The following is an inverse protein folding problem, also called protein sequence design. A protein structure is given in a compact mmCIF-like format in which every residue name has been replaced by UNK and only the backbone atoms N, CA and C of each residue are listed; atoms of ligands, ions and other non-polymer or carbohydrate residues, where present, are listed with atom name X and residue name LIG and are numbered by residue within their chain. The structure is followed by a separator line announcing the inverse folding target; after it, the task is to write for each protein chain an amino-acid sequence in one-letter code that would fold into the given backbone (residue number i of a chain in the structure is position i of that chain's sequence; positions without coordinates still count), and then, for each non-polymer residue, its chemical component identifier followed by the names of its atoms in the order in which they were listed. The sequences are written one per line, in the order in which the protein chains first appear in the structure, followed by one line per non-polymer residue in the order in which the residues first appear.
data_IF_223708835044
#
_entry.id   IF_223708835044
#
_cell.length_a   1.000
_cell.length_b   1.000
_cell.length_c   1.000
_cell.angle_alpha   90.00
_cell.angle_beta   90.00
_cell.angle_gamma   90.00
#
_symmetry.space_group_name_H-M   'P 1'
#
loop_
_entity.id
_entity.type
_entity.pdbx_description
1 polymer ?
#
# COMPACT_ATOMS: atom_id res chain seq x y z
N UNK A 1 9.26 -26.66 -12.33
CA UNK A 1 8.42 -25.73 -12.49
C UNK A 1 8.79 -25.40 -13.99
N UNK A 2 8.24 -24.80 -14.85
CA UNK A 2 8.90 -23.81 -15.73
C UNK A 2 8.17 -22.52 -15.78
N UNK A 3 9.17 -21.42 -15.92
CA UNK A 3 8.54 -19.98 -15.55
C UNK A 3 7.39 -19.69 -16.11
N UNK A 4 6.69 -19.70 -17.20
CA UNK A 4 5.13 -19.31 -17.34
C UNK A 4 4.35 -20.44 -16.53
N UNK A 5 4.49 -21.69 -15.61
CA UNK A 5 3.84 -22.17 -14.86
C UNK A 5 3.60 -20.97 -13.38
N UNK A 6 4.92 -20.87 -13.11
CA UNK A 6 5.11 -19.66 -12.14
C UNK A 6 4.67 -18.50 -11.95
N UNK A 7 4.66 -17.78 -13.41
CA UNK A 7 3.84 -16.37 -14.00
C UNK A 7 2.61 -16.61 -13.76
N UNK A 8 1.93 -17.66 -14.08
CA UNK A 8 0.56 -17.68 -14.25
C UNK A 8 0.27 -18.16 -12.58
N UNK A 9 0.85 -18.85 -11.69
CA UNK A 9 0.27 -19.34 -10.11
C UNK A 9 0.52 -17.75 -9.48
N UNK A 10 1.85 -17.04 -10.33
CA UNK A 10 1.85 -15.78 -9.48
C UNK A 10 0.84 -14.90 -9.89
N UNK A 11 -0.13 -14.96 -10.81
CA UNK A 11 -1.29 -14.06 -11.32
C UNK A 11 -2.24 -14.40 -10.81
N UNK A 12 -2.85 -15.64 -10.37
CA UNK A 12 -3.26 -16.01 -9.49
C UNK A 12 -3.13 -16.20 -8.38
N UNK A 13 -2.26 -15.81 -7.68
CA UNK A 13 -2.15 -15.40 -6.11
C UNK A 13 -3.14 -14.80 -5.19
N UNK A 14 -3.18 -15.04 -4.17
CA UNK A 14 -4.09 -13.77 -3.10
C UNK A 14 -3.56 -12.64 -2.99
N UNK A 15 -4.03 -11.24 -3.50
CA UNK A 15 -3.33 -10.18 -2.88
C UNK A 15 -2.94 -10.33 -1.84
N UNK A 16 -1.97 -10.12 -1.17
CA UNK A 16 -1.84 -9.81 0.56
C UNK A 16 -2.59 -8.15 0.54
N UNK A 17 -2.98 -8.67 2.23
CA UNK A 17 -3.30 -7.22 2.67
C UNK A 17 -3.05 -7.56 4.23
N UNK A 18 -3.17 -6.36 4.24
CA UNK A 18 -3.23 -5.42 6.18
C UNK A 18 -4.47 -4.81 6.11
N UNK A 19 -4.86 -4.89 7.40
CA UNK A 19 -6.00 -4.45 8.45
C UNK A 19 -5.27 -3.29 9.40
N UNK A 20 -5.43 -1.85 9.45
CA UNK A 20 -5.82 -0.62 10.38
C UNK A 20 -7.19 -0.22 11.06
N UNK A 21 -6.88 -0.58 12.29
CA UNK A 21 -8.11 0.19 13.14
C UNK A 21 -7.33 1.20 13.42
N UNK A 22 -8.43 2.61 12.67
CA UNK A 22 -8.64 3.67 13.20
C UNK A 22 -9.72 4.36 13.65
N UNK A 23 -9.54 5.15 15.17
CA UNK A 23 -10.61 5.57 16.02
C UNK A 23 -10.90 7.26 14.95
N UNK A 24 -12.47 6.78 14.79
CA UNK A 24 -13.44 8.16 14.02
C UNK A 24 -14.65 8.36 15.16
N UNK A 25 -14.65 9.94 15.48
CA UNK A 25 -15.47 10.23 16.34
C UNK A 25 -16.18 9.57 17.43
N UNK A 26 -14.63 8.64 18.21
CA UNK A 26 -14.79 7.92 19.12
C UNK A 26 -15.48 5.97 18.78
N UNK A 27 -15.68 5.87 17.64
CA UNK A 27 -15.80 4.49 17.03
C UNK A 27 -14.71 4.11 16.59
N UNK A 28 -14.66 2.83 16.10
CA UNK A 28 -13.29 1.73 15.58
C UNK A 28 -13.89 1.75 14.19
N UNK A 29 -13.01 2.12 13.38
CA UNK A 29 -13.28 1.93 12.05
C UNK A 29 -11.84 0.91 11.24
N UNK A 30 -12.00 -0.58 10.52
CA UNK A 30 -11.36 -1.10 10.42
C UNK A 30 -10.48 -0.81 8.48
N UNK A 31 -9.55 -0.32 8.37
CA UNK A 31 -8.93 -0.20 6.88
C UNK A 31 -8.57 -0.85 6.36
N UNK A 32 -8.66 -1.41 5.24
CA UNK A 32 -8.04 -2.71 4.70
C UNK A 32 -7.63 -2.15 3.48
N UNK A 33 -5.99 -2.75 3.25
CA UNK A 33 -5.03 -2.23 2.31
C UNK A 33 -4.50 -3.20 1.21
N UNK A 34 -4.57 -3.59 0.49
CA UNK A 34 -3.90 -4.63 -0.29
C UNK A 34 -2.36 -3.79 -1.17
N UNK A 35 -1.86 -4.75 -0.96
CA UNK A 35 -0.50 -4.80 -1.96
C UNK A 35 -0.80 -4.18 -3.45
N UNK A 36 -0.04 -3.09 -3.88
CA UNK A 36 -0.32 -2.83 -5.28
C UNK A 36 0.26 -3.82 -5.96
N UNK A 37 0.33 -3.51 -7.62
CA UNK A 37 1.09 -4.04 -9.22
C UNK A 37 2.40 -3.29 -8.77
N UNK A 38 3.46 -3.74 -8.79
CA UNK A 38 4.84 -3.16 -8.84
C UNK A 38 4.98 -2.14 -9.48
N UNK A 39 4.53 -2.22 -10.52
CA UNK A 39 4.29 -0.94 -11.96
C UNK A 39 3.91 -0.14 -11.28
N UNK A 40 2.44 -0.22 -10.58
CA UNK A 40 1.54 1.02 -9.90
C UNK A 40 2.20 1.70 -9.01
N UNK A 41 2.72 1.02 -8.31
CA UNK A 41 3.71 1.41 -7.05
C UNK A 41 5.25 2.30 -7.81
N UNK A 42 6.20 1.40 -8.22
CA UNK A 42 6.57 2.44 -8.88
C UNK A 42 6.51 3.77 -9.47
N UNK A 43 5.66 3.68 -10.38
CA UNK A 43 4.86 5.11 -11.29
C UNK A 43 4.46 5.84 -9.71
N UNK A 44 3.68 5.33 -8.94
CA UNK A 44 3.33 6.38 -7.51
C UNK A 44 4.20 6.99 -7.24
N UNK A 45 5.54 5.74 -6.71
CA UNK A 45 6.53 6.34 -5.92
C UNK A 45 7.08 7.73 -6.54
N UNK A 46 7.65 7.62 -8.10
CA UNK A 46 8.15 8.39 -8.89
C UNK A 46 7.23 9.51 -9.19
N UNK A 47 6.13 9.90 -8.95
CA UNK A 47 5.47 10.81 -9.08
C UNK A 47 5.13 12.23 -7.74
N UNK A 48 6.18 11.47 -6.54
CA UNK A 48 6.07 11.76 -4.77
C UNK A 48 7.76 11.51 -4.79
N UNK A 49 8.24 12.50 -5.24
CA UNK A 49 10.21 12.86 -4.92
C UNK A 49 10.27 12.80 -3.56
N UNK A 50 11.87 12.14 -3.33
CA UNK A 50 12.03 13.17 -1.67
C UNK A 50 11.86 14.40 -1.90
N UNK A 51 11.62 15.37 -0.56
CA UNK A 51 11.94 16.76 -0.57
C UNK A 51 13.10 16.91 0.24
N UNK A 52 13.76 17.88 -0.33
CA UNK A 52 15.36 18.88 -0.17
C UNK A 52 15.23 18.81 1.25
N UNK A 53 16.50 18.17 1.40
CA UNK A 53 16.72 18.31 3.13
C UNK A 53 16.53 17.47 4.51
N UNK A 54 14.84 16.88 3.84
CA UNK A 54 14.60 15.80 4.63
C UNK A 54 14.85 14.62 4.86
N UNK A 55 15.86 14.46 5.85
CA UNK A 55 16.07 12.98 6.19
C UNK A 55 15.23 11.55 6.16
N UNK A 56 14.69 11.63 6.37
CA UNK A 56 13.64 10.18 6.55
C UNK A 56 13.06 9.97 4.92
N UNK A 57 13.02 11.05 4.04
CA UNK A 57 12.69 11.45 2.43
C UNK A 57 14.28 10.64 1.17
N UNK A 58 15.22 11.45 2.27
CA UNK A 58 16.07 10.86 1.62
C UNK A 58 16.71 9.31 1.62
N UNK A 59 16.49 8.67 2.66
CA UNK A 59 16.34 7.12 2.79
C UNK A 59 15.87 6.25 1.92
N UNK A 60 14.65 6.85 1.61
CA UNK A 60 13.45 5.86 1.16
C UNK A 60 13.79 6.31 -0.71
N UNK A 61 14.27 7.31 -1.05
CA UNK A 61 14.00 8.35 -2.53
C UNK A 61 12.64 8.64 -2.47
N UNK A 62 11.72 9.24 -1.98
CA UNK A 62 10.44 9.46 -1.86
C UNK A 62 9.75 9.84 -0.74
N UNK A 63 8.96 10.78 -0.92
CA UNK A 63 8.08 11.36 -0.03
C UNK A 63 7.31 9.84 0.43
N UNK A 64 7.22 9.78 1.74
CA UNK A 64 6.09 8.83 1.75
C UNK A 64 4.60 9.09 2.25
N UNK A 65 4.65 10.28 2.77
CA UNK A 65 3.59 10.79 3.41
C UNK A 65 2.59 11.61 2.49
N UNK A 66 3.66 11.99 0.99
CA UNK A 66 2.57 12.14 -0.23
C UNK A 66 2.18 11.05 -0.64
N UNK A 67 2.39 10.43 -0.47
CA UNK A 67 2.63 8.89 -1.30
C UNK A 67 1.74 8.29 -0.66
N UNK A 68 1.16 8.49 0.42
CA UNK A 68 0.11 7.88 1.49
C UNK A 68 -0.99 8.09 0.86
N UNK A 69 -0.99 9.33 0.86
CA UNK A 69 -2.35 10.21 0.89
C UNK A 69 -3.12 10.00 -0.74
N UNK A 70 -2.22 9.60 -1.58
CA UNK A 70 -2.07 9.37 -3.05
C UNK A 70 -2.47 8.26 -3.74
N UNK A 71 -2.00 7.18 -2.87
CA UNK A 71 -1.72 5.97 -3.09
C UNK A 71 -3.39 4.62 -2.05
N UNK A 72 -3.22 5.62 -0.61
CA UNK A 72 -4.47 4.86 -0.22
C UNK A 72 -6.04 4.97 -0.77
N UNK A 73 -6.70 5.77 -1.57
CA UNK A 73 -7.87 5.79 -2.69
C UNK A 73 -7.54 4.55 -3.70
N UNK A 74 -6.24 4.10 -3.99
CA UNK A 74 -6.14 3.02 -5.20
C UNK A 74 -6.26 1.27 -4.42
N UNK A 75 -5.66 1.37 -2.87
CA UNK A 75 -5.61 0.17 -2.50
C UNK A 75 -6.55 0.02 -1.16
N UNK A 76 -6.78 1.23 -0.75
CA UNK A 76 -7.12 0.63 1.00
C UNK A 76 -9.07 0.54 0.57
N UNK A 77 -9.93 0.31 1.17
CA UNK A 77 -11.24 -0.26 1.91
C UNK A 77 -11.71 -0.25 2.95
N UNK A 78 -12.95 0.18 3.24
CA UNK A 78 -13.56 0.28 4.49
C UNK A 78 -14.28 -1.24 4.43
N UNK A 79 -13.76 -1.75 5.76
CA UNK A 79 -14.47 -2.81 6.43
C UNK A 79 -15.33 -2.71 7.13
N UNK A 80 -17.14 -2.91 6.75
CA UNK A 80 -18.05 -3.18 7.21
C UNK A 80 -18.93 -4.51 7.48
N UNK A 81 -19.16 -4.96 8.90
CA UNK A 81 -19.91 -6.42 8.41
C UNK A 81 -18.73 -7.48 8.03
N UNK A 82 -17.63 -7.04 7.64
CA UNK A 82 -16.96 -7.78 7.02
C UNK A 82 -17.35 -8.01 5.79
N UNK A 83 -17.43 -7.00 5.00
CA UNK A 83 -17.22 -6.51 3.41
C UNK A 83 -16.65 -4.94 3.55
N UNK A 84 -15.87 -5.29 2.13
CA UNK A 84 -14.98 -4.19 1.89
C UNK A 84 -15.82 -3.16 0.41
N UNK A 85 -15.77 -1.89 1.44
CA UNK A 85 -16.60 -0.87 0.76
C UNK A 85 -15.32 -0.07 0.13
N UNK A 86 -15.45 0.57 -1.06
CA UNK A 86 -14.58 1.62 -1.49
C UNK A 86 -15.24 3.04 -0.39
N UNK A 87 -14.27 3.90 -0.05
CA UNK A 87 -14.80 5.25 0.32
C UNK A 87 -15.17 5.94 -0.63
N UNK A 88 -16.13 6.74 -0.84
CA UNK A 88 -16.33 7.69 -2.15
C UNK A 88 -15.37 8.77 -2.31
N UNK A 89 -15.34 9.16 -3.68
CA UNK A 89 -14.40 10.12 -4.23
C UNK A 89 -14.95 10.47 -5.00
N UNK A 90 -15.69 12.00 -5.51
CA UNK A 90 -16.51 12.36 -6.66
C UNK A 90 -15.74 13.09 -7.50
N UNK A 91 -16.02 12.79 -8.88
CA UNK A 91 -15.09 13.67 -10.12
C UNK A 91 -16.52 14.63 -10.16
N UNK A 92 -15.82 16.01 -10.59
CA UNK A 92 -16.59 16.87 -10.82
C UNK A 92 -17.69 16.64 -12.35
N UNK A 93 -18.35 16.75 -12.64
CA UNK A 93 -19.54 16.54 -13.52
C UNK A 93 -19.59 18.01 -14.23
N UNK A 94 -19.40 18.39 -15.32
CA UNK A 94 -20.00 19.27 -16.18
C UNK A 94 -21.15 19.80 -16.40
N UNK A 95 -22.13 18.49 -16.20
CA UNK A 95 -23.66 18.97 -16.33
C UNK A 95 -23.86 19.83 -14.65
N UNK A 96 -23.08 19.40 -13.64
CA UNK A 96 -23.39 19.96 -12.43
C UNK A 96 -22.61 20.73 -11.60
N UNK A 97 -21.61 21.82 -12.20
CA UNK A 97 -20.88 22.75 -11.91
C UNK A 97 -20.80 22.81 -10.01
N UNK A 98 -21.93 23.02 -9.49
CA UNK A 98 -22.28 23.32 -8.55
C UNK A 98 -22.59 21.99 -7.40
N UNK A 99 -22.77 21.32 -8.02
CA UNK A 99 -22.71 19.90 -7.09
C UNK A 99 -21.31 19.66 -5.95
N UNK A 100 -21.78 19.84 -4.92
CA UNK A 100 -20.70 19.85 -3.23
C UNK A 100 -20.32 18.21 -3.63
N UNK A 101 -18.89 18.08 -4.02
CA UNK A 101 -18.29 17.05 -4.34
C UNK A 101 -17.74 16.20 -2.50
N UNK A 102 -17.78 15.18 -2.80
CA UNK A 102 -16.95 14.19 -1.89
C UNK A 102 -15.84 13.50 -1.79
N UNK A 103 -14.99 14.00 -0.85
CA UNK A 103 -13.68 13.42 -0.76
C UNK A 103 -13.95 12.55 0.34
N UNK A 104 -14.28 11.51 0.79
CA UNK A 104 -14.35 10.59 2.05
C UNK A 104 -12.93 10.37 2.62
N UNK A 105 -12.25 10.85 1.52
CA UNK A 105 -10.53 9.71 1.65
C UNK A 105 -9.57 11.18 2.96
N UNK A 106 -10.11 12.03 1.99
CA UNK A 106 -9.63 13.52 2.19
C UNK A 106 -10.01 13.91 3.55
N UNK A 107 -11.54 14.09 3.87
CA UNK A 107 -12.13 14.01 4.80
C UNK A 107 -11.66 13.25 6.32
N UNK A 108 -11.53 11.48 5.56
CA UNK A 108 -10.81 10.72 6.48
C UNK A 108 -8.91 11.35 7.02
N UNK A 109 -8.55 11.52 6.06
CA UNK A 109 -7.19 12.14 6.79
C UNK A 109 -7.37 13.71 7.33
N UNK A 110 -7.93 14.33 7.29
CA UNK A 110 -7.96 16.01 8.41
C UNK A 110 -8.61 15.24 9.18
N UNK A 111 -9.41 14.31 9.52
CA UNK A 111 -10.38 13.49 10.64
C UNK A 111 -9.32 12.58 11.91
N UNK A 112 -8.40 12.38 10.94
CA UNK A 112 -7.32 10.99 11.79
C UNK A 112 -6.17 11.72 12.70
N UNK A 113 -6.25 11.50 13.78
CA UNK A 113 -4.97 11.98 14.35
C UNK A 113 -3.53 11.63 13.46
N UNK A 114 -2.31 12.13 13.77
CA UNK A 114 -1.03 11.49 13.12
C UNK A 114 -0.46 10.32 12.91
N UNK A 115 -0.71 9.58 14.44
CA UNK A 115 -0.84 8.61 14.77
C UNK A 115 -1.23 7.60 13.91
N UNK A 116 -2.41 7.80 13.41
CA UNK A 116 -3.21 6.83 12.64
C UNK A 116 -2.91 6.98 11.26
N UNK A 117 -2.55 8.03 10.87
CA UNK A 117 -2.01 8.53 9.67
C UNK A 117 -0.84 7.63 9.04
N UNK A 118 -0.21 7.60 10.38
CA UNK A 118 1.35 7.10 10.33
C UNK A 118 1.27 5.85 9.95
N UNK A 119 0.18 5.31 11.10
CA UNK A 119 -0.07 3.95 10.53
C UNK A 119 -0.63 3.25 9.50
N UNK A 120 -1.31 4.24 9.02
CA UNK A 120 -1.91 3.69 7.37
C UNK A 120 -0.52 4.03 6.59
N UNK A 121 0.32 4.70 6.38
CA UNK A 121 1.68 4.82 6.07
C UNK A 121 2.82 3.64 5.54
N UNK A 122 2.49 3.03 7.32
CA UNK A 122 3.50 2.13 7.46
C UNK A 122 2.96 0.98 7.40
N UNK A 123 1.93 0.67 6.99
CA UNK A 123 0.84 -0.52 6.92
C UNK A 123 1.10 -0.38 4.81
N UNK A 124 1.07 0.48 4.42
CA UNK A 124 1.19 0.60 2.84
C UNK A 124 2.49 0.37 2.45
N UNK A 125 3.47 0.88 2.94
CA UNK A 125 4.73 0.68 3.27
C UNK A 125 5.50 -0.67 3.26
N UNK A 126 4.54 -1.11 4.30
CA UNK A 126 5.11 -2.57 4.56
C UNK A 126 4.44 -4.06 3.06
N UNK A 127 3.57 -3.86 2.99
CA UNK A 127 3.04 -4.49 2.12
C UNK A 127 3.48 -4.12 0.93
N UNK A 128 3.95 -3.17 0.11
CA UNK A 128 4.84 -2.70 -1.24
C UNK A 128 6.11 -3.08 -1.14
N UNK A 129 7.18 -2.61 -0.16
CA UNK A 129 8.46 -2.37 -0.48
C UNK A 129 8.98 -3.58 0.83
N UNK A 130 8.93 -3.30 2.33
CA UNK A 130 9.31 -4.29 3.18
C UNK A 130 9.32 -5.63 3.22
N UNK A 131 8.23 -6.12 2.60
CA UNK A 131 7.87 -7.78 2.34
C UNK A 131 8.65 -7.79 1.20
N UNK A 132 8.62 -7.56 0.39
CA UNK A 132 9.68 -8.14 -0.79
C UNK A 132 10.66 -8.20 -0.74
N UNK A 133 11.66 -6.60 0.26
CA UNK A 133 12.61 -7.59 0.40
C UNK A 133 13.03 -8.23 1.19
N UNK A 134 12.14 -8.96 2.25
CA UNK A 134 12.27 -9.94 3.19
C UNK A 134 11.90 -11.19 1.89
N UNK A 135 11.21 -10.91 1.47
CA UNK A 135 11.28 -12.31 0.96
C UNK A 135 11.92 -12.90 -0.16
N UNK A 136 12.62 -11.73 -0.87
CA UNK A 136 14.31 -11.80 -1.50
C UNK A 136 14.65 -12.26 -0.81
N UNK A 137 15.32 -11.39 0.46
CA UNK A 137 16.52 -11.91 0.61
C UNK A 137 16.21 -13.57 1.71
N UNK A 138 15.14 -13.82 2.08
CA UNK A 138 14.96 -15.57 2.28
C UNK A 138 14.92 -16.05 1.31
N UNK A 139 14.41 -15.98 0.24
CA UNK A 139 15.04 -16.75 -1.16
C UNK A 139 16.18 -16.79 -1.56
N UNK A 140 17.00 -16.41 -1.69
CA UNK A 140 18.47 -15.82 -1.61
C UNK A 140 19.00 -16.55 -1.12
N UNK A 141 18.93 -16.43 0.86
CA UNK A 141 19.52 -17.91 1.77
C UNK A 141 18.96 -19.13 1.48
N UNK A 142 17.89 -19.26 1.73
CA UNK A 142 17.31 -20.66 0.53
C UNK A 142 18.07 -21.72 -0.22
N UNK A 143 18.56 -20.72 -1.22
CA UNK A 143 19.18 -20.71 -2.59
C UNK A 143 21.07 -21.41 -2.37
N UNK A 144 21.32 -20.25 -1.32
CA UNK A 144 22.47 -20.29 -0.96
C UNK A 144 22.47 -22.08 0.08
N UNK A 145 21.65 -22.21 0.94
CA UNK A 145 21.40 -23.35 1.98
C UNK A 145 21.64 -24.57 0.80
N UNK A 146 20.70 -24.70 -0.15
CA UNK A 146 20.99 -26.28 -1.04
C UNK A 146 22.33 -26.13 -1.83
N UNK A 147 22.67 -24.54 -2.48
CA UNK A 147 23.76 -24.95 -3.30
C UNK A 147 25.07 -25.73 -2.88
N UNK A 148 25.43 -25.12 -1.00
CA UNK A 148 25.90 -25.66 -0.01
C UNK A 148 25.66 -27.31 0.57
N UNK A 149 24.66 -27.41 0.05
CA UNK A 149 24.25 -28.83 0.66
C UNK A 149 24.97 -29.81 -0.76
N UNK A 150 24.53 -29.39 -1.70
CA UNK A 150 24.33 -30.41 -3.22
C UNK A 150 25.65 -30.54 -3.72
N UNK A 151 27.13 -29.48 -2.74
CA UNK A 151 28.83 -29.70 -3.02
C UNK A 151 29.01 -30.72 -2.11
N UNK A 152 28.34 -31.13 -1.50
CA UNK A 152 29.38 -32.06 -0.54
C UNK A 152 28.48 -33.69 -0.86
N UNK A 153 28.15 -33.68 -2.25
CA UNK A 153 27.54 -35.08 -2.41
C UNK A 153 28.67 -35.67 -4.17
#
# INVERSE_FOLDING_TARGET
MSFSEDLRAAKSAAIPYLDVEVMLNGHLHTLRFRQMDGVDWTDAVDRHPARIGVAYDSEYGYNLRTLTKYVAPKCGTLVVDGKERKLRVDVADPAKPNAKLVDEWADLFKALTGHFVGKIGDTIYNLNEYRSHVAVAKAVEQVKKALAASGKS
#
